data_IF_734340412016
#
_entry.id   IF_734340412016
#
_cell.length_a   1.000
_cell.length_b   1.000
_cell.length_c   1.000
_cell.angle_alpha   90.00
_cell.angle_beta   90.00
_cell.angle_gamma   90.00
#
_symmetry.space_group_name_H-M   'P 1'
#
loop_
_entity.id
_entity.type
_entity.pdbx_description
1 polymer ?
#
# COMPACT_ATOMS: atom_id res chain seq x y z
N UNK A 1 -27.53 4.39 -3.82
CA UNK A 1 -26.28 4.11 -3.96
C UNK A 1 -25.82 3.14 -3.15
N UNK A 2 -25.58 1.88 -3.50
CA UNK A 2 -25.33 0.93 -2.29
C UNK A 2 -23.37 1.33 -2.15
N UNK A 3 -22.96 1.63 -1.04
CA UNK A 3 -21.61 1.74 -0.83
C UNK A 3 -21.05 0.28 -0.83
N UNK A 4 -20.19 0.36 -0.81
CA UNK A 4 -18.80 -0.93 -1.07
C UNK A 4 -18.66 -1.11 0.54
N UNK A 5 -19.19 -0.24 1.20
CA UNK A 5 -19.07 -0.43 2.89
C UNK A 5 -20.92 -1.08 3.49
N UNK A 6 -21.62 -0.91 2.49
CA UNK A 6 -22.82 -1.89 3.31
C UNK A 6 -22.58 -3.29 2.74
N UNK A 7 -21.68 -3.63 2.50
CA UNK A 7 -21.20 -5.37 2.65
C UNK A 7 -21.14 -6.04 3.95
N UNK A 8 -21.35 -7.22 4.22
CA UNK A 8 -21.66 -7.75 5.43
C UNK A 8 -19.84 -7.70 5.58
N UNK A 9 -19.64 -7.27 7.20
CA UNK A 9 -18.33 -7.70 7.19
C UNK A 9 -17.43 -8.71 7.24
N UNK A 10 -17.94 -9.86 6.95
CA UNK A 10 -17.66 -11.20 6.42
C UNK A 10 -16.98 -10.95 5.20
N UNK A 11 -18.12 -10.60 3.88
CA UNK A 11 -17.64 -10.10 2.83
C UNK A 11 -16.60 -9.80 2.58
N UNK A 12 -16.28 -8.65 3.29
CA UNK A 12 -15.47 -7.80 3.28
C UNK A 12 -13.68 -8.13 3.80
N UNK A 13 -14.08 -8.90 4.83
CA UNK A 13 -13.10 -10.04 4.92
C UNK A 13 -12.26 -11.00 4.14
N UNK A 14 -13.22 -11.56 3.36
CA UNK A 14 -12.75 -12.45 2.33
C UNK A 14 -12.06 -11.61 1.33
N UNK A 15 -12.69 -10.39 1.22
CA UNK A 15 -12.18 -9.83 0.09
C UNK A 15 -10.47 -9.43 0.31
N UNK A 16 -10.27 -9.25 1.70
CA UNK A 16 -8.92 -8.91 2.14
C UNK A 16 -8.13 -9.86 2.49
N UNK A 17 -8.37 -11.44 2.86
CA UNK A 17 -7.62 -12.49 2.97
C UNK A 17 -7.79 -12.60 1.37
N UNK A 18 -8.67 -12.56 -0.13
CA UNK A 18 -8.08 -13.09 -1.28
C UNK A 18 -7.55 -12.06 -1.86
N UNK A 19 -6.87 -10.88 -1.16
CA UNK A 19 -6.19 -9.33 -1.99
C UNK A 19 -4.75 -9.85 -2.03
N UNK A 20 -3.72 -9.06 -2.91
CA UNK A 20 -2.71 -9.10 -2.23
C UNK A 20 -2.04 -8.23 -1.39
N UNK A 21 -0.94 -8.26 -0.62
CA UNK A 21 -0.36 -7.74 0.36
C UNK A 21 -0.86 -5.87 -0.31
N UNK A 22 0.02 -5.65 -1.31
CA UNK A 22 -0.32 -4.22 -2.08
C UNK A 22 -1.36 -3.86 -2.60
N UNK A 23 -2.54 -4.69 -2.93
CA UNK A 23 -3.65 -4.25 -2.99
C UNK A 23 -4.75 -4.01 -1.67
N UNK A 24 -4.46 -4.63 -0.67
CA UNK A 24 -4.69 -4.61 0.77
C UNK A 24 -4.21 -3.12 1.02
N UNK A 25 -3.03 -2.74 0.54
CA UNK A 25 -2.28 -1.24 1.15
C UNK A 25 -3.03 -0.11 0.20
N UNK A 26 -2.91 -0.28 -0.83
CA UNK A 26 -3.99 0.28 -1.72
C UNK A 26 -5.56 0.43 -1.07
N UNK A 27 -6.19 -0.44 -0.56
CA UNK A 27 -7.80 -0.53 0.07
C UNK A 27 -7.50 0.65 0.82
N UNK A 28 -6.45 0.76 2.42
CA UNK A 28 -6.50 1.43 3.19
C UNK A 28 -6.48 2.93 2.54
N UNK A 29 -5.78 2.89 1.38
CA UNK A 29 -5.90 4.51 0.95
C UNK A 29 -6.92 4.91 0.30
N UNK A 30 -7.81 4.11 0.02
CA UNK A 30 -9.42 4.52 -0.56
C UNK A 30 -10.04 5.31 -0.20
N UNK A 31 -10.73 5.24 1.52
CA UNK A 31 -11.44 6.02 1.76
C UNK A 31 -10.80 5.70 3.50
N UNK A 32 -11.62 6.47 4.13
CA UNK A 32 -11.29 5.95 6.10
C UNK A 32 -11.77 5.10 6.41
N UNK A 33 -12.83 4.51 6.10
CA UNK A 33 -14.09 3.63 6.67
C UNK A 33 -12.96 2.22 5.80
N UNK A 34 -12.19 2.00 4.86
CA UNK A 34 -11.86 0.64 4.65
C UNK A 34 -10.27 0.87 5.32
N UNK A 35 -9.59 1.77 5.67
CA UNK A 35 -8.53 2.21 6.68
C UNK A 35 -8.95 1.06 7.84
N UNK A 36 -10.36 2.04 8.71
CA UNK A 36 -10.65 1.77 9.60
C UNK A 36 -10.72 0.08 10.04
N UNK A 37 -12.05 -0.02 9.09
CA UNK A 37 -11.91 -1.92 8.79
C UNK A 37 -11.04 -2.77 8.50
N UNK A 38 -9.84 -1.98 7.97
CA UNK A 38 -8.30 -3.26 7.27
C UNK A 38 -7.95 -3.39 8.85
N UNK A 39 -7.34 -1.62 9.72
CA UNK A 39 -6.79 -1.84 10.69
C UNK A 39 -7.02 -2.45 11.78
N UNK A 40 -8.27 -2.74 12.18
CA UNK A 40 -9.32 -3.06 12.90
C UNK A 40 -9.33 -5.02 12.84
N UNK A 41 -8.95 -5.64 11.80
CA UNK A 41 -8.64 -7.08 11.31
C UNK A 41 -7.45 -8.04 12.18
N UNK A 42 -7.40 -8.87 12.70
CA UNK A 42 -6.86 -9.79 12.93
C UNK A 42 -5.49 -10.04 11.85
N UNK A 43 -4.16 -10.12 12.04
CA UNK A 43 -3.37 -10.29 11.44
C UNK A 43 -3.46 -11.51 10.84
N UNK A 44 -4.16 -12.76 11.18
CA UNK A 44 -4.12 -14.03 10.30
C UNK A 44 -5.37 -14.07 9.44
N UNK A 45 -5.95 -12.32 9.33
CA UNK A 45 -6.80 -12.14 8.06
C UNK A 45 -6.10 -11.32 6.86
N UNK A 46 -5.24 -10.83 7.46
CA UNK A 46 -4.01 -10.03 6.63
C UNK A 46 -3.16 -11.07 5.89
N UNK A 47 -3.42 -10.45 4.30
CA UNK A 47 -2.58 -11.29 3.55
C UNK A 47 -0.82 -11.22 3.41
N UNK A 48 0.03 -12.43 3.63
CA UNK A 48 1.29 -12.70 3.50
C UNK A 48 2.07 -11.21 2.60
N UNK A 49 2.93 -10.60 3.04
CA UNK A 49 3.82 -9.57 2.03
C UNK A 49 4.72 -10.33 0.75
N UNK A 50 4.51 -11.88 1.48
CA UNK A 50 5.96 -12.23 0.58
C UNK A 50 7.44 -11.93 0.26
N UNK A 51 7.46 -10.67 1.05
CA UNK A 51 8.35 -9.93 0.40
C UNK A 51 9.63 -11.55 1.11
N UNK A 52 10.57 -11.00 -0.09
CA UNK A 52 12.30 -12.06 0.30
C UNK A 52 13.09 -11.13 0.75
N UNK A 53 13.43 -9.29 0.45
CA UNK A 53 14.17 -8.96 1.09
C UNK A 53 13.79 -7.59 1.22
N UNK A 54 13.80 -6.56 2.32
CA UNK A 54 13.38 -5.39 2.11
C UNK A 54 14.66 -4.56 2.59
N UNK A 55 14.92 -3.56 2.13
CA UNK A 55 16.07 -2.82 2.00
C UNK A 55 15.52 -1.16 2.22
N UNK A 56 15.45 0.19 3.16
CA UNK A 56 15.55 1.47 2.97
C UNK A 56 17.19 2.44 3.10
N UNK A 57 17.09 2.92 2.09
CA UNK A 57 18.34 4.00 2.02
C UNK A 57 18.39 5.30 1.89
N UNK A 58 18.69 5.73 2.78
CA UNK A 58 18.74 7.49 2.83
C UNK A 58 19.73 8.18 2.82
N UNK A 59 19.75 9.02 1.41
CA UNK A 59 21.18 9.83 0.97
C UNK A 59 20.36 11.16 0.90
N UNK A 60 20.44 11.79 -0.24
CA UNK A 60 19.55 12.99 -0.69
C UNK A 60 18.02 12.76 -0.67
N UNK A 61 18.03 11.44 -1.25
CA UNK A 61 16.90 11.15 -1.47
C UNK A 61 16.45 10.00 -0.23
N UNK A 62 14.93 9.43 -0.27
CA UNK A 62 14.78 8.74 0.61
C UNK A 62 14.37 7.47 -0.30
N UNK A 63 14.72 6.16 -0.56
CA UNK A 63 14.64 5.04 -1.58
C UNK A 63 14.02 3.94 -0.16
N UNK A 64 12.99 3.07 -0.76
CA UNK A 64 12.45 2.10 -0.05
C UNK A 64 12.44 0.61 -1.31
N UNK A 65 12.87 -0.25 -1.22
CA UNK A 65 12.88 -1.10 -2.06
C UNK A 65 13.04 -2.46 -1.72
N UNK A 66 11.91 -3.10 -2.54
CA UNK A 66 11.76 -4.65 -1.85
C UNK A 66 12.19 -5.66 -2.80
N UNK A 67 11.80 -6.81 -3.10
CA UNK A 67 11.80 -8.04 -3.26
C UNK A 67 10.76 -8.66 -3.28
N UNK A 68 10.11 -9.15 -4.20
CA UNK A 68 8.79 -10.15 -4.51
C UNK A 68 8.98 -11.18 -4.64
N UNK A 69 8.31 -12.41 -4.46
CA UNK A 69 8.46 -14.10 -4.55
C UNK A 69 9.25 -14.53 -6.26
N UNK A 70 8.47 -13.54 -7.02
CA UNK A 70 9.13 -13.78 -8.45
C UNK A 70 10.24 -13.44 -8.85
N UNK A 71 11.64 -12.85 -7.35
CA UNK A 71 12.50 -12.34 -7.27
C UNK A 71 12.26 -10.58 -8.22
N UNK A 72 11.52 -10.06 -8.38
CA UNK A 72 11.42 -8.79 -8.58
C UNK A 72 11.71 -7.73 -7.91
N UNK A 73 12.74 -6.65 -8.49
CA UNK A 73 13.17 -5.60 -7.58
C UNK A 73 12.07 -4.64 -7.81
N UNK A 74 11.18 -3.95 -6.59
CA UNK A 74 10.42 -3.17 -6.79
C UNK A 74 11.18 -1.48 -5.85
N UNK A 75 11.14 -0.41 -6.40
CA UNK A 75 11.23 0.66 -5.89
C UNK A 75 10.36 1.71 -5.40
N UNK A 76 10.53 2.33 -4.76
CA UNK A 76 9.86 3.78 -4.17
C UNK A 76 11.06 4.67 -3.95
N UNK A 77 10.88 5.61 -4.46
CA UNK A 77 11.56 6.79 -4.60
C UNK A 77 11.04 8.43 -4.09
N UNK A 78 11.59 8.76 -2.53
CA UNK A 78 10.80 10.26 -2.24
C UNK A 78 12.38 11.10 -2.61
N UNK A 79 11.98 12.14 -3.44
CA UNK A 79 12.95 13.17 -3.56
C UNK A 79 12.16 14.53 -3.32
N UNK A 80 12.91 14.88 -2.04
CA UNK A 80 12.70 16.09 -1.01
C UNK A 80 13.00 17.50 -2.30
N UNK A 81 14.18 17.24 -2.65
CA UNK A 81 14.65 18.40 -3.70
C UNK A 81 13.67 18.78 -4.81
N UNK A 82 12.74 17.42 -5.74
CA UNK A 82 11.93 17.67 -6.62
C UNK A 82 10.66 17.63 -6.34
N UNK A 83 10.24 17.70 -5.33
CA UNK A 83 9.56 17.08 -4.68
C UNK A 83 8.48 16.11 -5.28
N UNK A 84 9.02 14.48 -5.35
CA UNK A 84 8.15 14.25 -6.48
C UNK A 84 8.59 12.53 -5.68
N UNK A 85 7.73 12.04 -6.01
CA UNK A 85 7.37 10.38 -5.51
C UNK A 85 7.35 9.72 -6.58
N UNK A 86 8.47 8.57 -6.58
CA UNK A 86 8.15 7.68 -8.04
C UNK A 86 8.59 6.02 -7.74
N UNK A 87 7.61 5.67 -8.14
CA UNK A 87 7.10 4.10 -8.17
C UNK A 87 7.85 3.34 -9.17
N UNK A 88 8.77 2.36 -9.25
CA UNK A 88 10.01 2.25 -10.23
C UNK A 88 9.36 2.68 -11.38
N UNK A 89 10.61 3.61 -11.23
CA UNK A 89 10.57 5.10 -12.17
C UNK A 89 9.17 5.81 -12.59
N UNK A 90 7.76 5.59 -12.22
CA UNK A 90 7.02 6.24 -12.53
C UNK A 90 6.94 7.09 -11.27
N UNK A 91 6.52 8.44 -12.28
CA UNK A 91 6.76 9.91 -11.09
C UNK A 91 4.87 9.73 -10.71
N UNK A 92 4.91 10.23 -9.39
CA UNK A 92 3.56 10.90 -8.96
C UNK A 92 3.55 12.10 -8.44
N UNK A 93 3.11 12.98 -9.02
CA UNK A 93 2.88 14.20 -8.36
C UNK A 93 2.69 14.38 -7.31
N UNK A 94 3.07 15.32 -6.04
CA UNK A 94 2.59 15.41 -5.04
C UNK A 94 1.35 16.53 -5.21
N UNK A 95 0.46 16.62 -5.20
CA UNK A 95 -1.43 16.60 -5.37
C UNK A 95 -1.07 17.43 -3.96
N UNK A 96 -0.62 18.55 -3.57
CA UNK A 96 -0.70 19.30 -2.29
C UNK A 96 -2.31 19.13 -1.94
N UNK A 97 -2.29 18.42 -1.04
CA UNK A 97 -3.41 18.42 -0.04
C UNK A 97 -3.39 19.13 0.66
N UNK A 98 -4.74 20.30 0.22
CA UNK A 98 -5.00 21.60 0.75
C UNK A 98 -5.81 20.64 2.04
N UNK A 99 -5.38 20.60 3.61
CA UNK A 99 -5.73 20.25 4.84
C UNK A 99 -7.21 21.00 4.88
#
# INVERSE_FOLDING_TARGET
>A
MSSLFEMPELVMENIVQFSDFRSVLTLRQVCRDFRNFIDRLNDSKLPDSRFTKIAMIVNKDVRFIYEDPYCIWHEFVYSEADKVISFNGKPHLLKKKIL
#
